data_IF_824574975719
#
_entry.id   IF_824574975719
#
_cell.length_a   1.000
_cell.length_b   1.000
_cell.length_c   1.000
_cell.angle_alpha   90.00
_cell.angle_beta   90.00
_cell.angle_gamma   90.00
#
_symmetry.space_group_name_H-M   'P 1'
#
loop_
_entity.id
_entity.type
_entity.pdbx_description
1 polymer ?
#
# COMPACT_ATOMS: atom_id res chain seq x y z
N UNK A 1 -1.33 46.89 -21.87
CA UNK A 1 -1.58 46.25 -22.06
C UNK A 1 -0.71 44.93 -22.49
N UNK A 2 0.14 44.57 -21.86
CA UNK A 2 0.66 43.34 -21.83
C UNK A 2 0.02 42.04 -22.30
N UNK A 3 -0.06 41.74 -23.37
CA UNK A 3 -0.89 40.08 -23.40
C UNK A 3 -0.11 39.13 -22.98
N UNK A 4 -0.20 38.67 -21.54
CA UNK A 4 0.24 37.69 -21.26
C UNK A 4 -0.48 36.32 -21.93
N UNK A 5 0.70 35.73 -22.70
CA UNK A 5 0.68 34.70 -23.23
C UNK A 5 0.27 33.14 -22.70
N UNK A 6 -0.53 32.70 -21.97
CA UNK A 6 -0.80 31.26 -20.85
C UNK A 6 0.21 30.41 -21.93
N UNK A 7 0.47 30.09 -23.20
CA UNK A 7 0.97 29.11 -24.04
C UNK A 7 2.09 28.85 -23.94
N UNK A 8 3.13 30.30 -23.65
CA UNK A 8 4.46 30.67 -23.41
C UNK A 8 4.62 30.58 -21.60
N UNK A 9 3.82 30.82 -20.88
CA UNK A 9 4.02 30.94 -19.45
C UNK A 9 4.10 29.02 -18.92
N UNK A 10 2.89 27.94 -19.65
CA UNK A 10 2.77 26.75 -19.48
C UNK A 10 4.03 26.29 -20.28
N UNK A 11 4.36 26.64 -21.57
CA UNK A 11 5.80 26.09 -22.13
C UNK A 11 7.14 26.29 -21.16
N UNK A 12 6.91 27.31 -20.77
CA UNK A 12 8.03 27.28 -20.05
C UNK A 12 8.54 26.86 -18.53
N UNK A 13 7.42 26.49 -17.52
CA UNK A 13 6.89 26.33 -16.55
C UNK A 13 7.34 24.49 -16.50
N UNK A 14 6.95 23.88 -17.70
CA UNK A 14 7.15 22.92 -18.40
C UNK A 14 8.20 22.47 -18.73
N UNK A 15 8.90 22.98 -19.37
CA UNK A 15 10.47 22.96 -19.70
C UNK A 15 11.49 23.60 -18.56
N UNK A 16 11.52 24.08 -18.09
CA UNK A 16 12.21 24.21 -16.55
C UNK A 16 11.53 23.24 -15.53
N UNK A 17 10.69 22.47 -15.41
CA UNK A 17 10.23 21.55 -14.63
C UNK A 17 11.20 20.48 -14.96
N UNK A 18 10.87 19.58 -16.24
CA UNK A 18 11.70 18.92 -17.07
C UNK A 18 13.17 18.50 -17.15
N UNK A 19 13.98 20.00 -17.22
CA UNK A 19 15.14 20.26 -16.77
C UNK A 19 15.60 20.09 -15.30
N UNK A 20 14.84 20.43 -14.61
CA UNK A 20 14.44 20.11 -12.88
C UNK A 20 14.85 18.78 -13.15
N UNK A 21 13.77 18.03 -13.32
CA UNK A 21 13.86 16.16 -13.14
C UNK A 21 14.80 15.82 -13.65
N UNK A 22 15.41 16.19 -15.13
CA UNK A 22 16.76 15.73 -15.33
C UNK A 22 17.85 15.87 -13.97
N UNK A 23 18.27 16.87 -13.80
CA UNK A 23 19.22 16.45 -12.58
C UNK A 23 19.52 15.61 -12.10
N UNK A 24 18.51 15.24 -11.49
CA UNK A 24 18.16 14.14 -10.78
C UNK A 24 18.87 12.58 -11.63
N UNK A 25 19.29 12.76 -12.31
CA UNK A 25 19.45 11.56 -13.22
C UNK A 25 18.73 10.19 -12.64
N UNK A 26 17.04 10.26 -13.13
CA UNK A 26 16.24 9.18 -12.60
C UNK A 26 15.89 8.45 -14.14
N UNK A 27 15.91 7.03 -13.81
CA UNK A 27 16.09 6.30 -15.06
C UNK A 27 14.60 6.27 -15.29
N UNK A 28 14.60 5.90 -16.57
CA UNK A 28 13.15 6.76 -17.21
C UNK A 28 11.66 5.62 -16.77
N UNK A 29 12.37 4.47 -16.46
CA UNK A 29 10.94 3.61 -15.53
C UNK A 29 10.20 4.42 -14.55
N UNK A 30 11.21 5.07 -13.93
CA UNK A 30 11.10 5.87 -12.18
C UNK A 30 10.46 7.28 -12.65
N UNK A 31 10.09 7.78 -14.05
CA UNK A 31 9.88 9.25 -13.98
C UNK A 31 8.20 9.12 -14.09
N UNK A 32 7.81 8.29 -13.88
CA UNK A 32 6.42 7.83 -13.03
C UNK A 32 6.14 8.04 -11.75
N UNK A 33 7.20 8.51 -11.13
CA UNK A 33 7.35 9.21 -9.63
C UNK A 33 6.34 10.79 -9.44
N UNK A 34 7.21 11.52 -10.80
CA UNK A 34 6.77 12.65 -11.13
C UNK A 34 5.92 12.81 -11.76
N UNK A 35 5.10 13.99 -11.45
CA UNK A 35 3.66 14.69 -11.80
C UNK A 35 3.42 14.83 -13.16
N UNK A 36 4.57 15.81 -13.49
CA UNK A 36 4.37 16.51 -15.09
C UNK A 36 5.25 15.65 -15.92
N UNK A 37 6.06 14.88 -15.96
CA UNK A 37 6.30 13.98 -16.82
C UNK A 37 5.42 12.83 -17.61
N UNK A 38 6.47 12.66 -18.82
CA UNK A 38 5.92 11.81 -20.01
C UNK A 38 4.51 12.04 -20.60
N UNK A 39 3.42 11.29 -20.75
CA UNK A 39 2.57 12.10 -21.11
C UNK A 39 1.48 12.93 -20.10
N UNK A 40 1.65 12.95 -18.97
CA UNK A 40 0.59 13.36 -17.98
C UNK A 40 0.52 14.36 -18.03
N UNK A 41 -0.66 15.26 -18.10
CA UNK A 41 -1.27 16.50 -18.47
C UNK A 41 -1.79 17.15 -17.01
N UNK A 42 -1.49 18.34 -16.42
CA UNK A 42 -1.98 19.44 -15.44
C UNK A 42 -2.94 20.95 -15.71
N UNK A 43 -3.35 20.93 -14.91
CA UNK A 43 -4.14 22.06 -14.83
C UNK A 43 -3.77 23.14 -13.87
N UNK A 44 -3.08 24.04 -14.42
CA UNK A 44 -2.45 24.86 -13.41
C UNK A 44 -3.38 26.08 -12.68
N UNK A 45 -3.07 26.78 -11.30
CA UNK A 45 -3.89 27.46 -11.11
C UNK A 45 -2.65 28.58 -10.74
N UNK A 46 -3.25 29.72 -10.74
CA UNK A 46 -2.80 30.63 -10.42
C UNK A 46 -3.64 31.47 -9.90
N UNK A 47 -4.33 32.28 -8.15
CA UNK A 47 -5.07 32.41 -7.86
C UNK A 47 -4.28 33.93 -7.36
N UNK A 48 -4.85 35.43 -7.86
CA UNK A 48 -4.52 36.28 -7.01
C UNK A 48 -5.79 36.35 -5.60
N UNK A 49 -4.89 36.62 -4.28
CA UNK A 49 -5.28 36.54 -3.04
C UNK A 49 -5.05 37.79 -2.24
N UNK A 50 -5.72 38.18 -1.42
CA UNK A 50 -5.14 39.66 -0.43
C UNK A 50 -4.27 38.87 0.39
N UNK A 51 -2.99 40.62 0.20
CA UNK A 51 -2.19 40.72 1.29
C UNK A 51 -2.07 41.46 2.46
N UNK A 52 -1.99 41.67 3.32
CA UNK A 52 -1.75 43.34 4.21
C UNK A 52 -0.21 44.09 4.16
N UNK A 53 0.55 43.04 3.74
CA UNK A 53 2.01 43.20 4.14
C UNK A 53 2.25 43.68 2.13
N UNK A 54 1.98 43.30 1.18
CA UNK A 54 2.36 43.96 -0.17
C UNK A 54 2.43 44.93 -0.96
N UNK A 55 3.40 45.86 -0.90
CA UNK A 55 2.93 46.65 -1.98
C UNK A 55 1.87 46.71 -2.79
N UNK A 56 1.63 45.98 -3.50
CA UNK A 56 0.49 45.89 -4.42
C UNK A 56 -0.73 45.02 -3.77
N UNK A 57 -0.61 45.27 -2.44
CA UNK A 57 -1.90 44.49 -1.50
C UNK A 57 -1.81 42.94 -2.73
N UNK A 58 -1.57 42.28 -2.51
CA UNK A 58 -1.77 40.67 -3.16
C UNK A 58 -0.54 40.07 -3.50
N UNK A 59 -0.95 38.74 -3.36
CA UNK A 59 0.25 37.85 -4.53
C UNK A 59 -0.16 36.68 -5.09
N UNK A 60 0.13 36.15 -5.80
CA UNK A 60 -0.44 35.28 -6.22
C UNK A 60 0.12 33.80 -5.65
N UNK A 61 -1.04 33.16 -5.35
CA UNK A 61 -0.92 31.39 -4.96
C UNK A 61 -0.95 30.50 -6.46
N UNK A 62 -0.09 29.50 -6.30
CA UNK A 62 0.35 28.63 -7.58
C UNK A 62 -0.24 27.35 -7.32
N UNK A 63 -0.85 26.34 -7.48
CA UNK A 63 -0.85 24.79 -7.70
C UNK A 63 -1.15 24.12 -8.68
N UNK A 64 -0.91 23.21 -8.56
CA UNK A 64 -1.05 21.88 -10.24
C UNK A 64 -2.39 20.76 -9.57
N UNK A 65 -3.24 21.00 -10.46
CA UNK A 65 -4.07 19.37 -10.01
C UNK A 65 -3.72 18.42 -11.71
N UNK A 66 -3.77 17.52 -10.91
CA UNK A 66 -3.98 16.25 -12.05
C UNK A 66 -5.05 16.55 -13.59
N UNK A 67 -5.02 16.88 -14.14
CA UNK A 67 -5.83 16.30 -15.66
C UNK A 67 -6.01 15.51 -16.28
N UNK A 68 -7.34 14.84 -16.62
CA UNK A 68 -7.33 13.58 -17.71
C UNK A 68 -7.52 14.17 -19.08
N UNK A 69 -7.66 15.70 -19.59
CA UNK A 69 -7.38 16.19 -20.83
C UNK A 69 -5.85 16.20 -21.37
N UNK A 70 -6.10 15.86 -22.63
CA UNK A 70 -4.82 15.38 -23.84
C UNK A 70 -3.81 17.15 -23.95
N UNK A 71 -3.98 18.37 -23.09
CA UNK A 71 -3.86 19.12 -22.75
C UNK A 71 -3.66 20.10 -21.73
N UNK A 72 -2.54 20.50 -21.35
CA UNK A 72 -2.00 21.50 -20.00
C UNK A 72 -3.13 22.66 -20.25
N UNK A 73 -3.18 22.85 -19.00
CA UNK A 73 -4.70 23.94 -18.98
C UNK A 73 -4.11 25.41 -17.87
N UNK A 74 -4.23 26.81 -18.11
CA UNK A 74 -3.83 27.52 -17.15
C UNK A 74 -4.95 28.29 -16.69
N UNK A 75 -5.68 27.81 -15.50
CA UNK A 75 -6.71 28.75 -14.92
C UNK A 75 -6.18 29.57 -13.90
N UNK A 76 -6.48 31.44 -14.20
CA UNK A 76 -6.25 32.41 -13.59
C UNK A 76 -7.81 32.61 -13.02
N UNK A 77 -7.49 33.61 -11.49
CA UNK A 77 -8.53 33.66 -10.31
C UNK A 77 -8.00 34.72 -10.08
N UNK A 78 -9.27 36.08 -9.81
CA UNK A 78 -8.31 37.05 -8.72
C UNK A 78 -9.94 37.21 -7.60
N UNK A 79 -9.08 36.39 -6.48
CA UNK A 79 -9.92 36.53 -5.18
C UNK A 79 -9.55 37.10 -4.29
N UNK A 80 -8.87 38.38 -4.97
CA UNK A 80 -8.49 39.55 -3.79
C UNK A 80 -9.49 39.98 -2.73
N UNK A 81 -11.06 40.45 -3.44
CA UNK A 81 -12.17 41.10 -2.40
C UNK A 81 -12.33 40.39 -1.67
N UNK A 82 -12.57 38.73 -2.31
CA UNK A 82 -12.97 37.21 -1.32
C UNK A 82 -12.27 36.81 0.12
N UNK A 83 -11.10 37.37 -0.50
CA UNK A 83 -9.57 37.28 0.90
C UNK A 83 -9.33 38.30 1.69
N UNK A 84 -9.98 39.52 1.17
CA UNK A 84 -9.67 40.56 2.09
C UNK A 84 -10.17 40.37 3.65
N UNK A 85 -10.05 39.72 4.07
CA UNK A 85 -10.81 39.37 5.75
C UNK A 85 -9.47 38.91 6.86
N UNK A 86 -9.68 39.38 7.80
CA UNK A 86 -8.93 39.05 8.70
C UNK A 86 -8.41 37.41 9.29
N UNK A 87 -9.66 36.42 8.52
CA UNK A 87 -9.53 35.13 9.22
C UNK A 87 -8.25 34.39 7.98
N UNK A 88 -8.50 34.88 6.54
CA UNK A 88 -7.25 34.79 5.38
C UNK A 88 -5.88 35.53 5.35
N UNK A 89 -5.90 36.97 5.66
CA UNK A 89 -4.83 36.91 6.04
C UNK A 89 -4.00 36.98 6.85
N UNK A 90 -3.85 36.76 7.97
CA UNK A 90 -3.45 36.03 9.11
C UNK A 90 -2.85 34.67 9.18
N UNK A 91 -3.33 34.01 8.41
CA UNK A 91 -3.03 32.10 7.66
C UNK A 91 -1.71 32.98 7.78
N UNK A 92 -0.64 32.03 8.49
CA UNK A 92 0.78 32.06 8.52
C UNK A 92 1.41 32.28 6.74
N UNK A 93 2.44 33.47 6.31
CA UNK A 93 2.59 33.64 5.28
C UNK A 93 3.59 32.89 4.58
N UNK A 94 3.98 32.01 5.39
CA UNK A 94 5.08 30.66 5.34
C UNK A 94 4.16 30.07 4.87
N UNK A 95 2.52 29.71 4.68
CA UNK A 95 1.78 28.24 4.74
C UNK A 95 0.64 28.33 3.60
N UNK A 96 1.48 28.36 2.11
CA UNK A 96 0.23 28.44 1.19
C UNK A 96 -0.19 27.49 0.90
N UNK A 97 -0.22 26.47 1.67
CA UNK A 97 -1.38 24.67 2.07
C UNK A 97 -2.31 25.52 2.57
N UNK A 98 -2.37 26.29 3.75
CA UNK A 98 -3.16 26.27 4.67
C UNK A 98 -4.08 27.57 4.27
N UNK A 99 -3.73 28.46 3.34
CA UNK A 99 -4.50 29.61 2.52
C UNK A 99 -4.94 28.30 1.42
N UNK A 100 -4.53 27.55 1.06
CA UNK A 100 -4.87 27.03 -0.03
C UNK A 100 -6.09 26.05 0.42
N UNK A 101 -6.66 25.72 1.59
CA UNK A 101 -7.55 24.67 2.37
C UNK A 101 -8.35 25.99 2.88
N UNK A 102 -8.22 27.35 3.17
CA UNK A 102 -8.72 27.98 3.47
C UNK A 102 -9.78 28.94 2.48
N UNK A 103 -9.15 28.41 1.03
CA UNK A 103 -10.16 28.99 -0.34
C UNK A 103 -11.62 27.78 -0.56
N UNK A 104 -10.26 26.43 -0.62
CA UNK A 104 -11.03 25.60 -0.37
C UNK A 104 -12.53 25.39 0.26
N UNK A 105 -12.35 25.49 1.87
CA UNK A 105 -13.68 25.08 2.94
C UNK A 105 -14.63 26.18 2.76
N UNK A 106 -14.58 27.56 2.21
CA UNK A 106 -15.18 28.51 1.69
C UNK A 106 -15.60 28.26 0.52
N UNK A 107 -15.13 27.27 -0.91
CA UNK A 107 -16.05 27.05 -1.77
C UNK A 107 -15.52 27.82 -2.97
N UNK A 108 -14.71 28.61 -3.01
CA UNK A 108 -13.66 29.42 -3.85
C UNK A 108 -13.26 29.04 -4.64
N UNK A 109 -12.79 27.69 -4.33
CA UNK A 109 -12.08 27.07 -5.67
C UNK A 109 -12.94 26.05 -6.55
N UNK A 110 -14.40 26.13 -7.13
CA UNK A 110 -15.39 25.50 -7.94
C UNK A 110 -14.75 24.52 -8.95
N UNK A 111 -14.76 23.24 -8.15
CA UNK A 111 -14.60 22.00 -9.66
C UNK A 111 -13.46 21.61 -9.24
N UNK A 112 -12.38 21.66 -7.77
CA UNK A 112 -10.98 21.93 -7.77
C UNK A 112 -11.34 20.41 -6.49
N UNK A 113 -11.20 19.51 -6.59
CA UNK A 113 -11.43 18.03 -5.92
C UNK A 113 -9.94 18.29 -4.81
N UNK A 114 -9.94 18.47 -3.92
CA UNK A 114 -8.83 17.78 -2.62
C UNK A 114 -7.71 16.73 -3.11
N UNK A 115 -7.98 15.81 -3.64
CA UNK A 115 -7.62 14.20 -3.62
C UNK A 115 -6.51 14.62 -5.46
N UNK A 116 -6.72 15.52 -5.93
CA UNK A 116 -6.11 15.50 -7.47
C UNK A 116 -5.30 16.76 -7.27
N UNK A 117 -5.42 17.71 -5.93
CA UNK A 117 -4.19 18.93 -5.97
C UNK A 117 -2.47 17.89 -5.75
N UNK A 118 -1.88 18.24 -6.54
CA UNK A 118 -0.44 18.17 -6.31
C UNK A 118 0.11 19.08 -5.47
N UNK A 119 0.12 18.30 -4.01
CA UNK A 119 0.29 18.86 -2.92
C UNK A 119 2.04 19.36 -3.20
N UNK A 120 2.86 19.18 -3.68
CA UNK A 120 4.52 19.55 -4.06
C UNK A 120 4.54 20.74 -4.64
N UNK A 121 3.40 20.56 -5.89
CA UNK A 121 3.43 22.28 -6.77
C UNK A 121 2.77 23.21 -6.31
N UNK A 122 2.21 23.10 -4.55
CA UNK A 122 1.34 24.27 -4.05
C UNK A 122 2.68 25.37 -3.35
N UNK A 123 2.79 26.81 -4.07
CA UNK A 123 3.63 27.75 -3.99
C UNK A 123 3.22 29.57 -3.92
N UNK A 124 3.35 30.61 -3.49
CA UNK A 124 2.90 31.37 -3.65
C UNK A 124 4.34 32.26 -4.20
N UNK A 125 3.82 33.38 -4.97
CA UNK A 125 4.87 34.29 -5.45
C UNK A 125 3.91 35.82 -5.51
N UNK A 126 5.07 36.86 -4.40
CA UNK A 126 4.95 38.33 -4.63
C UNK A 126 4.95 38.94 -6.21
N UNK A 127 5.87 38.52 -7.12
CA UNK A 127 6.04 38.31 -8.38
C UNK A 127 4.88 38.31 -9.20
N UNK A 128 4.67 40.23 -10.01
CA UNK A 128 3.38 39.38 -11.40
C UNK A 128 4.12 38.58 -12.39
N UNK A 129 3.00 38.00 -12.57
CA UNK A 129 3.73 36.92 -13.88
C UNK A 129 4.76 37.93 -15.30
N UNK A 130 3.71 39.17 -15.34
CA UNK A 130 3.81 40.18 -16.46
C UNK A 130 5.79 40.25 -16.40
N UNK A 131 6.21 40.37 -15.54
CA UNK A 131 7.53 41.03 -15.30
C UNK A 131 8.51 39.93 -14.73
N UNK A 132 8.08 38.49 -15.30
CA UNK A 132 9.04 37.42 -13.78
C UNK A 132 8.83 36.23 -14.22
N UNK A 133 7.88 35.83 -15.72
CA UNK A 133 7.72 34.26 -15.91
C UNK A 133 9.10 33.58 -15.49
N UNK A 134 9.76 33.42 -16.39
CA UNK A 134 11.15 32.54 -16.38
C UNK A 134 11.53 32.32 -14.92
N UNK A 135 11.72 33.41 -13.62
CA UNK A 135 12.20 33.49 -12.26
C UNK A 135 11.11 33.09 -11.97
N UNK A 136 9.96 32.87 -12.17
CA UNK A 136 8.79 32.36 -11.44
C UNK A 136 8.62 30.85 -11.49
N UNK A 137 8.70 30.53 -13.31
CA UNK A 137 9.20 29.02 -13.66
C UNK A 137 9.98 28.02 -12.85
N UNK A 138 11.00 29.02 -12.72
CA UNK A 138 12.63 28.24 -12.55
C UNK A 138 12.42 27.99 -10.87
N UNK A 139 12.24 29.08 -10.45
CA UNK A 139 12.21 28.76 -8.68
C UNK A 139 11.22 27.97 -8.71
N UNK A 140 9.36 27.83 -9.12
CA UNK A 140 8.37 26.79 -8.64
C UNK A 140 8.78 25.19 -9.46
N UNK A 141 9.49 25.58 -10.28
CA UNK A 141 9.62 24.49 -10.86
C UNK A 141 11.19 23.52 -9.93
N UNK A 142 11.84 23.98 -9.21
CA UNK A 142 12.66 23.60 -8.48
C UNK A 142 12.28 23.11 -7.06
N UNK A 143 11.10 23.90 -6.76
CA UNK A 143 10.26 23.89 -5.50
C UNK A 143 9.71 22.54 -5.17
N UNK A 144 8.99 22.15 -6.80
CA UNK A 144 7.64 21.56 -6.82
C UNK A 144 8.81 19.69 -7.34
N UNK A 145 9.68 19.92 -7.94
CA UNK A 145 10.85 18.79 -7.96
C UNK A 145 11.28 18.46 -7.15
N UNK A 146 11.87 19.29 -6.67
CA UNK A 146 12.67 18.91 -5.21
C UNK A 146 11.92 18.14 -4.07
N UNK A 147 10.39 18.65 -3.88
CA UNK A 147 9.29 18.14 -2.82
C UNK A 147 8.92 16.77 -3.80
N UNK A 148 8.89 16.91 -4.49
CA UNK A 148 8.67 15.18 -5.37
C UNK A 148 9.30 14.25 -5.01
N UNK A 149 10.77 14.88 -5.41
CA UNK A 149 11.85 13.54 -5.09
C UNK A 149 12.36 13.37 -3.18
N UNK A 150 12.32 14.36 -2.65
CA UNK A 150 12.17 13.84 -1.57
C UNK A 150 11.19 13.51 -0.59
N UNK A 151 9.92 13.77 -1.34
CA UNK A 151 9.12 12.78 -0.58
C UNK A 151 8.81 11.28 -1.26
N UNK A 152 9.29 10.78 -2.61
CA UNK A 152 9.24 9.79 -2.71
C UNK A 152 10.25 8.76 -2.13
N UNK A 153 11.99 9.51 -2.45
CA UNK A 153 12.94 9.23 -1.41
C UNK A 153 13.06 8.95 -0.52
N UNK A 154 11.83 9.77 0.66
CA UNK A 154 11.31 9.28 2.13
C UNK A 154 10.53 7.83 1.83
N UNK A 155 9.73 7.83 0.92
CA UNK A 155 9.12 6.48 0.85
C UNK A 155 10.16 5.08 0.46
N UNK A 156 11.03 5.53 -0.41
CA UNK A 156 12.17 4.54 -0.67
C UNK A 156 13.36 3.99 0.15
N UNK A 157 13.86 5.40 1.02
CA UNK A 157 14.55 5.06 1.88
C UNK A 157 14.03 4.27 3.26
N UNK A 158 12.89 4.26 3.68
CA UNK A 158 12.50 3.69 4.12
C UNK A 158 12.31 2.02 4.09
N UNK A 159 13.07 1.41 4.22
CA UNK A 159 12.25 0.14 3.91
C UNK A 159 11.03 0.08 4.90
N UNK A 160 9.69 -0.81 3.92
CA UNK A 160 8.71 -1.00 4.86
C UNK A 160 9.27 -1.64 6.28
N UNK A 161 9.64 -1.32 7.38
CA UNK A 161 9.70 -1.67 8.67
C UNK A 161 9.40 -2.85 8.75
N UNK A 162 9.57 -4.22 8.71
CA UNK A 162 9.52 -5.40 9.38
C UNK A 162 9.67 -4.82 10.80
N UNK A 163 8.15 -4.22 11.50
CA UNK A 163 8.15 -4.33 12.37
C UNK A 163 7.61 -5.30 13.26
N UNK A 164 8.57 -5.76 13.77
CA UNK A 164 8.53 -7.13 14.77
C UNK A 164 6.61 -7.08 15.26
N UNK A 165 5.75 -7.63 15.18
CA UNK A 165 4.33 -7.53 15.68
C UNK A 165 4.45 -7.38 17.31
N UNK A 166 4.09 -6.18 17.90
CA UNK A 166 4.12 -6.12 19.30
C UNK A 166 3.39 -7.56 19.79
N UNK A 167 4.41 -8.51 20.55
CA UNK A 167 4.18 -9.81 21.15
C UNK A 167 2.71 -9.68 22.25
N UNK A 168 1.92 -8.51 22.13
CA UNK A 168 1.24 -8.36 23.62
C UNK A 168 0.29 -7.44 23.68
N UNK A 169 -0.52 -6.77 22.55
CA UNK A 169 -1.65 -6.24 22.75
C UNK A 169 -3.14 -6.41 21.82
N UNK A 170 -3.31 -7.82 21.80
CA UNK A 170 -4.18 -8.73 21.18
C UNK A 170 -5.98 -7.60 22.26
N UNK A 171 -6.30 -7.31 21.27
CA UNK A 171 -7.70 -6.91 22.05
C UNK A 171 -8.86 -8.01 21.28
N UNK A 172 -9.33 -8.49 22.65
CA UNK A 172 -10.60 -9.40 22.63
C UNK A 172 -10.76 -10.22 21.87
N UNK A 173 -10.08 -11.00 20.86
CA UNK A 173 -10.79 -11.85 19.76
C UNK A 173 -9.64 -12.98 19.58
N UNK A 174 -8.62 -13.24 19.78
CA UNK A 174 -7.49 -13.89 19.73
C UNK A 174 -7.51 -14.99 20.66
N UNK A 175 -8.04 -14.87 21.68
CA UNK A 175 -7.73 -15.74 23.09
C UNK A 175 -8.41 -17.18 22.65
N UNK A 176 -10.02 -16.73 21.93
CA UNK A 176 -10.68 -18.26 21.20
C UNK A 176 -9.98 -19.68 20.88
N UNK A 177 -8.68 -18.75 20.03
CA UNK A 177 -7.97 -20.30 19.44
C UNK A 177 -6.59 -20.05 20.42
N UNK A 178 -6.00 -20.04 20.92
CA UNK A 178 -5.01 -20.28 21.70
C UNK A 178 -3.71 -20.09 21.00
N UNK A 179 -3.82 -19.24 20.15
CA UNK A 179 -2.83 -18.84 18.94
C UNK A 179 -1.26 -18.61 19.36
N UNK A 180 -1.21 -17.94 20.43
CA UNK A 180 0.45 -17.82 21.30
C UNK A 180 0.79 -19.27 21.66
N UNK A 181 -0.04 -19.79 22.04
CA UNK A 181 0.59 -21.57 22.23
C UNK A 181 0.79 -22.27 21.07
N UNK A 182 0.07 -22.05 19.94
CA UNK A 182 0.22 -22.72 18.67
C UNK A 182 1.46 -22.03 18.13
N UNK A 183 1.85 -20.72 18.56
CA UNK A 183 3.05 -19.83 17.57
C UNK A 183 4.17 -20.31 18.44
N UNK A 184 4.71 -20.22 19.59
CA UNK A 184 5.21 -20.74 20.25
C UNK A 184 6.10 -22.36 20.46
N UNK A 185 4.85 -23.43 20.24
CA UNK A 185 4.98 -24.68 19.79
C UNK A 185 5.70 -24.49 18.69
N UNK A 186 5.12 -24.08 17.64
CA UNK A 186 5.27 -24.28 16.24
C UNK A 186 7.27 -24.23 16.07
N UNK A 187 7.84 -22.92 16.84
CA UNK A 187 8.83 -22.69 17.13
C UNK A 187 9.48 -22.07 15.68
N UNK A 188 8.56 -21.92 14.59
CA UNK A 188 8.70 -21.08 13.36
C UNK A 188 8.99 -19.93 13.05
N UNK A 189 9.95 -19.06 12.89
CA UNK A 189 10.09 -17.32 13.21
C UNK A 189 9.13 -16.96 11.55
N UNK A 190 9.43 -17.67 10.17
CA UNK A 190 8.61 -16.83 9.29
C UNK A 190 7.00 -17.39 9.57
N UNK A 191 6.40 -18.28 10.07
CA UNK A 191 4.87 -18.80 9.87
C UNK A 191 4.81 -17.53 11.13
N UNK A 192 5.48 -17.71 12.26
CA UNK A 192 4.99 -16.74 13.61
C UNK A 192 4.70 -15.12 12.46
N UNK A 193 6.11 -14.78 12.02
CA UNK A 193 5.94 -13.65 11.02
C UNK A 193 4.45 -13.16 10.20
N UNK A 194 4.11 -14.29 9.62
CA UNK A 194 3.19 -14.52 8.60
C UNK A 194 1.90 -14.56 8.80
N UNK A 195 1.95 -14.86 10.52
CA UNK A 195 1.02 -15.24 11.08
C UNK A 195 0.02 -13.82 11.67
N UNK A 196 0.93 -13.53 12.51
CA UNK A 196 0.52 -12.25 13.12
C UNK A 196 0.53 -11.08 12.21
N UNK A 197 1.05 -10.85 10.67
CA UNK A 197 0.86 -9.90 9.85
C UNK A 197 -0.70 -9.90 9.62
N UNK A 198 -1.58 -11.10 9.36
CA UNK A 198 -2.69 -11.53 9.17
C UNK A 198 -3.65 -11.18 10.73
N UNK A 199 -2.90 -11.56 11.62
CA UNK A 199 -4.13 -10.85 12.91
C UNK A 199 -3.56 -9.68 13.15
N UNK A 200 -2.68 -8.90 13.22
CA UNK A 200 -2.76 -7.50 12.28
C UNK A 200 -3.99 -7.01 11.88
N UNK A 201 -3.86 -7.44 10.13
CA UNK A 201 -4.46 -7.12 9.47
C UNK A 201 -6.41 -7.12 9.97
N UNK A 202 -6.22 -8.43 10.29
CA UNK A 202 -7.52 -8.89 11.12
C UNK A 202 -8.06 -7.53 12.02
N UNK A 203 -7.26 -7.49 13.17
CA UNK A 203 -7.55 -6.12 14.55
C UNK A 203 -7.91 -4.74 13.61
N UNK A 204 -7.53 -4.41 12.38
CA UNK A 204 -7.47 -3.49 11.82
C UNK A 204 -8.64 -3.31 10.63
N UNK A 205 -9.50 -4.70 10.67
CA UNK A 205 -10.72 -4.26 9.94
C UNK A 205 -10.15 -4.52 8.38
N UNK A 206 -9.04 -4.45 8.18
CA UNK A 206 -8.63 -5.28 6.62
C UNK A 206 -8.68 -6.38 6.12
N UNK A 207 -9.81 -6.91 6.41
CA UNK A 207 -10.76 -8.44 5.86
C UNK A 207 -10.07 -8.75 4.78
N UNK A 208 -10.02 -8.23 3.70
CA UNK A 208 -9.22 -8.79 2.33
C UNK A 208 -7.86 -9.13 2.55
N UNK A 209 -6.67 -8.56 3.00
CA UNK A 209 -5.65 -8.70 3.73
C UNK A 209 -5.05 -9.88 4.48
N UNK A 210 -6.36 -9.86 5.30
CA UNK A 210 -5.98 -10.89 6.22
C UNK A 210 -6.66 -12.39 5.51
N UNK A 211 -7.82 -12.23 4.86
CA UNK A 211 -7.91 -13.50 4.29
C UNK A 211 -6.99 -13.81 3.05
N UNK A 212 -6.64 -13.29 2.48
CA UNK A 212 -5.25 -14.14 1.19
C UNK A 212 -4.42 -14.24 2.31
N UNK A 213 -3.80 -13.32 3.38
CA UNK A 213 -2.53 -13.71 3.95
C UNK A 213 -2.96 -15.35 4.39
N UNK A 214 -4.29 -15.28 5.36
CA UNK A 214 -4.12 -16.61 6.09
C UNK A 214 -4.32 -18.24 5.47
N UNK A 215 -4.56 -17.85 3.59
CA UNK A 215 -4.19 -18.84 2.83
C UNK A 215 -3.07 -19.52 2.75
N UNK A 216 -2.15 -18.41 2.71
CA UNK A 216 -0.16 -18.92 2.81
C UNK A 216 -0.41 -19.46 4.25
N UNK A 217 -0.54 -19.04 5.05
CA UNK A 217 -0.44 -19.26 6.61
C UNK A 217 -0.92 -20.96 6.56
N UNK A 218 -2.29 -21.15 6.21
CA UNK A 218 -2.90 -22.59 5.97
C UNK A 218 -1.62 -23.69 5.23
N UNK A 219 -1.12 -23.34 3.88
CA UNK A 219 -0.34 -24.15 3.13
C UNK A 219 1.37 -23.98 3.76
N UNK A 220 1.85 -23.21 4.74
CA UNK A 220 3.15 -23.08 5.25
C UNK A 220 2.85 -24.00 6.33
N UNK A 221 1.67 -23.91 7.49
CA UNK A 221 1.30 -24.93 8.10
C UNK A 221 1.16 -26.48 8.02
N UNK A 222 0.59 -26.78 6.76
CA UNK A 222 0.48 -27.74 5.81
C UNK A 222 2.23 -28.51 5.48
N UNK A 223 2.69 -27.65 4.90
CA UNK A 223 3.89 -27.94 5.18
C UNK A 223 5.05 -28.11 6.17
N UNK A 224 5.20 -27.76 7.00
CA UNK A 224 5.23 -27.32 8.62
C UNK A 224 4.81 -29.32 9.13
N UNK A 225 4.27 -30.04 8.68
CA UNK A 225 3.13 -30.76 9.31
C UNK A 225 4.08 -32.37 8.41
N UNK A 226 3.78 -32.24 7.34
CA UNK A 226 4.79 -33.18 6.16
C UNK A 226 6.26 -33.03 6.47
N UNK A 227 6.84 -32.16 6.93
CA UNK A 227 8.36 -31.49 7.13
C UNK A 227 8.65 -32.28 8.10
N UNK A 228 7.76 -32.46 9.29
CA UNK A 228 8.48 -33.12 10.48
C UNK A 228 8.08 -34.79 10.57
N UNK A 229 6.49 -35.28 9.93
CA UNK A 229 7.18 -36.66 8.96
C UNK A 229 8.19 -37.15 8.43
N UNK A 230 8.48 -36.57 7.85
CA UNK A 230 9.64 -36.73 7.01
C UNK A 230 11.09 -36.46 7.68
N UNK A 231 11.17 -35.72 8.15
CA UNK A 231 12.65 -35.74 9.58
C UNK A 231 12.09 -36.45 10.38
N UNK A 232 11.22 -36.88 11.10
CA UNK A 232 10.90 -37.83 12.23
C UNK A 232 11.08 -39.26 11.37
N UNK A 233 11.37 -39.71 10.11
CA UNK A 233 12.10 -40.60 9.86
C UNK A 233 10.88 -41.35 8.70
N UNK A 234 9.83 -40.95 8.52
CA UNK A 234 8.61 -41.51 7.86
C UNK A 234 8.59 -42.37 6.40
N UNK A 235 8.79 -43.03 6.18
CA UNK A 235 8.94 -43.98 4.75
C UNK A 235 7.69 -44.95 4.42
N UNK A 236 7.38 -43.56 3.29
CA UNK A 236 6.00 -45.24 2.48
C UNK A 236 7.00 -46.57 2.51
N UNK A 237 5.93 -47.41 1.88
CA UNK A 237 6.41 -48.91 1.40
C UNK A 237 7.63 -49.31 0.43
N UNK A 238 7.76 -48.14 -0.30
CA UNK A 238 9.34 -48.36 -1.12
C UNK A 238 10.19 -47.80 -0.40
N UNK A 239 10.31 -47.23 0.63
CA UNK A 239 11.50 -46.61 1.83
C UNK A 239 11.46 -45.21 1.35
N UNK A 240 10.56 -44.50 0.75
CA UNK A 240 11.09 -42.95 -0.17
C UNK A 240 10.42 -42.52 1.03
N UNK A 241 10.99 -41.31 1.33
CA UNK A 241 10.36 -39.95 1.63
C UNK A 241 9.33 -39.19 1.50
N UNK A 242 8.54 -38.84 2.22
CA UNK A 242 7.51 -38.04 1.90
C UNK A 242 7.26 -37.04 0.97
N UNK A 243 8.44 -36.38 0.58
CA UNK A 243 8.45 -35.21 -0.63
C UNK A 243 8.94 -36.04 -2.19
N UNK A 244 9.33 -37.44 -1.54
CA UNK A 244 9.52 -37.61 -2.95
C UNK A 244 8.45 -37.86 -4.13
N UNK A 245 8.85 -37.12 -4.79
CA UNK A 245 7.26 -36.24 -6.23
C UNK A 245 6.75 -35.67 -6.05
N UNK A 246 6.96 -34.53 -4.57
CA UNK A 246 6.08 -33.60 -4.10
C UNK A 246 6.51 -32.41 -5.37
N UNK A 247 5.77 -32.13 -5.90
CA UNK A 247 5.57 -30.74 -6.65
C UNK A 247 6.58 -29.27 -5.96
N UNK A 248 7.50 -29.14 -6.77
CA UNK A 248 8.24 -27.73 -6.90
C UNK A 248 7.72 -26.38 -6.68
N UNK A 249 6.75 -26.19 -6.97
CA UNK A 249 5.96 -25.41 -6.71
C UNK A 249 4.01 -25.86 -6.22
N UNK A 250 4.20 -26.41 -5.00
CA UNK A 250 3.11 -27.20 -4.37
C UNK A 250 1.66 -25.97 -4.66
N UNK A 251 0.81 -26.64 -4.81
CA UNK A 251 -0.55 -26.15 -4.85
C UNK A 251 -1.36 -26.37 -3.33
N UNK A 252 -2.41 -25.61 -2.87
CA UNK A 252 -3.54 -26.17 -1.85
C UNK A 252 -4.20 -27.19 -2.16
N UNK A 253 -4.01 -27.81 -3.84
CA UNK A 253 -4.82 -29.36 -3.80
C UNK A 253 -3.55 -30.39 -3.89
N UNK A 254 -2.59 -29.90 -4.17
CA UNK A 254 -1.53 -30.60 -3.91
C UNK A 254 -0.83 -31.17 -2.20
N UNK A 255 -1.01 -29.92 -1.52
CA UNK A 255 -1.58 -30.24 0.33
C UNK A 255 -1.73 -31.06 0.68
N UNK A 256 -3.57 -30.79 0.14
CA UNK A 256 -4.82 -32.22 0.20
C UNK A 256 -4.13 -33.28 -0.03
N UNK A 257 -4.04 -33.24 -1.21
CA UNK A 257 -3.50 -34.70 -1.88
C UNK A 257 -2.27 -35.14 -0.91
N UNK A 258 -1.53 -34.76 -0.51
CA UNK A 258 -0.76 -35.11 0.78
C UNK A 258 -1.03 -35.41 1.63
N UNK A 259 -2.09 -34.76 2.26
CA UNK A 259 -2.58 -35.36 3.38
C UNK A 259 -3.41 -36.34 3.40
N UNK A 260 -4.42 -37.10 2.36
CA UNK A 260 -5.02 -38.14 2.11
C UNK A 260 -3.98 -39.20 2.06
N UNK A 261 -2.58 -39.63 1.96
CA UNK A 261 -1.90 -40.03 2.35
C UNK A 261 -0.94 -40.67 3.34
N UNK A 262 -0.84 -41.91 4.26
CA UNK A 262 0.12 -42.02 4.89
C UNK A 262 1.23 -41.33 5.44
N UNK A 263 1.42 -41.20 6.41
CA UNK A 263 1.21 -41.05 7.67
C UNK A 263 -0.32 -40.43 8.52
N UNK A 264 -0.69 -39.59 7.67
CA UNK A 264 -1.67 -38.79 7.88
C UNK A 264 -3.39 -39.05 7.62
N UNK A 265 -3.27 -39.55 6.59
CA UNK A 265 -4.52 -40.40 5.75
C UNK A 265 -5.70 -39.92 6.63
N UNK A 266 -6.13 -38.16 6.17
CA UNK A 266 -7.06 -37.91 6.29
C UNK A 266 -8.03 -38.08 5.41
N UNK A 267 -9.68 -38.47 6.00
CA UNK A 267 -10.95 -38.71 5.52
C UNK A 267 -11.09 -37.69 4.34
N UNK A 268 -12.27 -38.31 3.26
CA UNK A 268 -12.73 -37.51 2.25
C UNK A 268 -13.49 -36.97 2.93
N UNK A 269 -14.59 -36.43 3.96
CA UNK A 269 -14.81 -35.17 4.61
C UNK A 269 -13.80 -34.29 5.23
N UNK A 270 -12.70 -34.36 5.64
CA UNK A 270 -11.27 -33.68 6.04
C UNK A 270 -11.10 -32.64 4.89
N UNK A 271 -10.92 -33.81 3.86
CA UNK A 271 -9.98 -33.21 2.63
C UNK A 271 -11.44 -32.49 2.01
N UNK A 272 -12.77 -32.78 1.75
CA UNK A 272 -13.65 -31.85 1.67
C UNK A 272 -13.48 -30.16 2.64
N UNK A 273 -13.37 -30.46 3.61
CA UNK A 273 -13.23 -29.20 4.79
C UNK A 273 -12.21 -28.41 4.46
N UNK A 274 -10.95 -29.19 4.61
CA UNK A 274 -9.72 -28.39 3.83
C UNK A 274 -9.72 -27.58 2.76
N UNK A 275 -10.31 -27.97 1.47
CA UNK A 275 -10.79 -27.75 0.38
C UNK A 275 -11.76 -26.31 0.06
N UNK A 276 -12.61 -26.90 1.22
CA UNK A 276 -13.47 -25.78 1.69
C UNK A 276 -12.77 -23.96 1.73
N UNK A 277 -11.89 -24.35 2.74
CA UNK A 277 -10.75 -23.46 3.10
C UNK A 277 -10.25 -22.14 1.99
N UNK A 278 -9.21 -23.41 1.19
CA UNK A 278 -8.61 -23.03 0.11
C UNK A 278 -9.72 -22.16 -1.24
N UNK A 279 -11.10 -22.87 -1.20
CA UNK A 279 -12.12 -22.23 -2.39
C UNK A 279 -12.23 -21.07 -1.78
N UNK A 280 -12.36 -20.78 -0.42
CA UNK A 280 -12.95 -19.63 0.21
C UNK A 280 -11.61 -18.26 0.00
N UNK A 281 -10.45 -18.80 0.27
CA UNK A 281 -9.59 -17.78 -0.12
C UNK A 281 -9.12 -17.34 -1.87
N UNK A 282 -9.38 -18.85 -2.35
CA UNK A 282 -9.24 -18.15 -3.80
C UNK A 282 -10.66 -17.27 -4.20
N UNK A 283 -11.36 -17.27 -3.76
CA UNK A 283 -12.41 -15.99 -4.12
C UNK A 283 -12.62 -15.06 -3.87
N UNK A 284 -11.39 -14.70 -2.73
CA UNK A 284 -11.07 -13.66 -1.99
C UNK A 284 -9.94 -13.44 -3.27
N UNK A 285 -9.37 -14.06 -3.22
CA UNK A 285 -7.74 -13.20 -3.85
C UNK A 285 -7.82 -13.02 -5.66
N UNK A 286 -9.02 -14.18 -6.15
CA UNK A 286 -9.01 -14.03 -7.83
C UNK A 286 -10.18 -13.44 -8.08
N UNK A 287 -11.77 -13.56 -7.53
CA UNK A 287 -12.48 -13.13 -7.55
C UNK A 287 -13.21 -12.25 -7.21
N UNK A 288 -12.61 -11.43 -5.80
CA UNK A 288 -13.55 -10.60 -5.26
C UNK A 288 -13.05 -9.13 -5.74
N UNK A 289 -14.08 -8.23 -5.68
CA UNK A 289 -13.93 -6.23 -6.02
C UNK A 289 -13.50 -5.44 -4.64
N UNK A 290 -12.53 -6.51 -3.69
CA UNK A 290 -11.98 -6.15 -2.04
C UNK A 290 -13.71 -6.28 -1.54
N UNK A 291 -14.56 -6.86 -1.43
CA UNK A 291 -15.05 -6.81 -0.54
C UNK A 291 -14.95 -8.12 0.10
N UNK A 292 -14.32 -8.36 1.23
CA UNK A 292 -14.35 -9.41 2.26
C UNK A 292 -14.87 -8.88 3.52
N UNK A 293 -15.38 -9.98 4.33
CA UNK A 293 -16.04 -9.60 5.54
C UNK A 293 -14.83 -10.41 6.52
N UNK A 294 -15.67 -10.21 7.67
CA UNK A 294 -15.23 -10.70 8.77
C UNK A 294 -15.02 -11.86 8.85
N UNK A 295 -16.42 -12.77 8.89
CA UNK A 295 -16.39 -14.25 8.74
C UNK A 295 -15.84 -15.14 7.99
N UNK A 296 -15.19 -14.46 6.79
CA UNK A 296 -13.97 -15.68 5.95
C UNK A 296 -12.80 -15.18 7.03
N UNK A 297 -12.13 -14.31 7.59
CA UNK A 297 -11.40 -14.33 8.24
C UNK A 297 -11.76 -15.39 9.57
N UNK A 298 -12.75 -15.40 10.06
CA UNK A 298 -13.01 -16.15 11.57
C UNK A 298 -13.00 -17.58 10.45
N UNK A 299 -13.89 -17.72 9.36
CA UNK A 299 -13.71 -19.03 9.03
C UNK A 299 -12.09 -19.79 8.77
N UNK A 300 -11.45 -18.90 7.96
CA UNK A 300 -9.86 -18.99 7.78
C UNK A 300 -9.20 -19.82 9.05
N UNK A 301 -9.04 -18.40 10.10
CA UNK A 301 -8.56 -18.95 11.24
C UNK A 301 -9.26 -19.87 11.98
N UNK A 302 -10.47 -20.46 12.31
CA UNK A 302 -10.72 -21.88 12.75
C UNK A 302 -10.36 -22.75 11.99
N UNK A 303 -10.01 -23.03 10.52
CA UNK A 303 -9.34 -23.70 9.78
C UNK A 303 -7.78 -23.78 10.15
N UNK A 304 -7.11 -23.24 10.43
CA UNK A 304 -5.68 -22.96 10.83
C UNK A 304 -5.63 -23.87 12.33
N UNK A 305 -6.33 -23.35 13.30
CA UNK A 305 -6.42 -23.93 15.11
C UNK A 305 -6.95 -25.11 14.41
N UNK A 306 -7.74 -25.53 14.09
CA UNK A 306 -8.20 -27.40 13.18
C UNK A 306 -7.26 -28.55 12.94
N UNK A 307 -6.41 -27.35 12.01
CA UNK A 307 -5.30 -28.30 11.35
C UNK A 307 -4.55 -28.63 12.25
N UNK A 308 -3.93 -27.50 12.89
CA UNK A 308 -2.83 -26.92 14.10
C UNK A 308 -3.03 -28.59 15.13
N UNK A 309 -4.15 -28.50 15.63
CA UNK A 309 -4.30 -29.28 16.70
C UNK A 309 -4.75 -30.64 16.33
N UNK A 310 -5.16 -30.65 14.87
CA UNK A 310 -5.76 -32.45 14.46
C UNK A 310 -4.42 -33.43 14.37
N UNK A 311 -3.26 -32.46 13.70
CA UNK A 311 -2.60 -33.01 12.58
C UNK A 311 -1.13 -32.91 13.62
N UNK A 312 -0.84 -31.83 13.98
CA UNK A 312 0.42 -31.30 14.22
C UNK A 312 1.29 -32.06 15.37
N UNK A 313 0.63 -32.56 16.35
CA UNK A 313 1.31 -33.05 17.74
C UNK A 313 1.69 -34.91 16.88
N UNK A 314 1.03 -35.09 16.28
CA UNK A 314 1.20 -36.37 16.14
C UNK A 314 2.24 -36.39 14.72
N UNK A 315 2.60 -35.17 14.05
CA UNK A 315 3.84 -35.05 13.41
C UNK A 315 5.48 -35.20 13.93
N UNK A 316 4.90 -34.43 15.14
CA UNK A 316 6.08 -34.20 16.29
C UNK A 316 6.55 -35.49 16.79
N UNK A 317 5.21 -35.99 17.32
CA UNK A 317 5.65 -37.28 18.20
C UNK A 317 6.16 -38.84 17.44
N UNK A 318 5.45 -38.38 15.66
CA UNK A 318 5.71 -39.49 15.19
C UNK A 318 7.08 -40.23 14.87
N UNK A 319 7.31 -41.55 14.79
CA UNK A 319 8.27 -42.45 14.99
C UNK A 319 8.11 -43.92 14.51
N UNK A 320 9.20 -44.17 13.83
CA UNK A 320 8.93 -45.58 12.97
C UNK A 320 8.83 -46.52 13.62
N UNK A 321 7.77 -47.54 13.57
CA UNK A 321 7.83 -48.72 13.84
C UNK A 321 9.19 -49.80 13.66
N UNK A 322 9.99 -49.67 14.49
CA UNK A 322 11.40 -50.62 14.58
C UNK A 322 11.14 -52.12 13.83
N UNK A 323 9.60 -52.73 13.57
CA UNK A 323 9.56 -53.81 12.32
C UNK A 323 9.27 -53.33 11.19
N UNK A 324 9.47 -52.31 10.84
CA UNK A 324 9.47 -51.97 9.00
C UNK A 324 11.22 -51.82 9.50
N UNK A 325 11.56 -53.47 9.16
CA UNK A 325 12.75 -53.41 8.58
C UNK A 325 12.23 -53.30 6.96
N UNK A 326 12.73 -52.18 5.75
CA UNK A 326 12.91 -52.68 4.23
C UNK A 326 13.96 -53.11 3.99
#
# INVERSE_FOLDING_TARGET
MNNFNESFFINNLHKAYLDKVSLYHVPDKDLTRFSWTENKTVTIYAIKVFDDIASDKFYTLYFAVKNNDKKNKLVQMDLINETKNPDFFRISYGSPRDKLSWLHSHNLLNGVIDSKIIGSSVTYSYRKIENGVNFICDDWARSWVASEYDATRAVEEKPTPVQPFPKNNQKFFIDRYHFDDMLTTLSDSQFTDEFNQCLFAYEHEKWFLCAVGLGSCLEHLMLIILTNYDNNGYRNEKGDGLFRGFPKNPTAKDYVLWFKKDPIAITSREATYINSLFTLRNSVDHHNTGKTQKESCDFLLYGISSIYNDYYANSILFKPNKSQKF
#
